data_IF_340032508762
#
_entry.id   IF_340032508762
#
_cell.length_a   1.000
_cell.length_b   1.000
_cell.length_c   1.000
_cell.angle_alpha   90.00
_cell.angle_beta   90.00
_cell.angle_gamma   90.00
#
_symmetry.space_group_name_H-M   'P 1'
#
loop_
_entity.id
_entity.type
_entity.pdbx_description
1 polymer ?
#
# COMPACT_ATOMS: atom_id res chain seq x y z
N UNK A 1 1.78 2.97 -34.74
CA UNK A 1 2.53 3.07 -34.02
C UNK A 1 4.07 3.99 -33.98
N UNK A 2 3.96 5.33 -33.05
CA UNK A 2 4.77 6.26 -33.42
C UNK A 2 5.70 6.22 -32.62
N UNK A 3 7.27 5.98 -33.22
CA UNK A 3 8.45 5.31 -32.55
C UNK A 3 8.89 6.42 -32.15
N UNK A 4 9.21 7.11 -30.52
CA UNK A 4 10.30 7.75 -30.37
C UNK A 4 11.67 7.80 -29.70
N UNK A 5 12.61 7.53 -30.73
CA UNK A 5 14.05 6.91 -30.20
C UNK A 5 15.24 8.47 -29.62
N UNK A 6 15.03 9.86 -30.07
CA UNK A 6 15.76 10.66 -29.89
C UNK A 6 14.97 11.59 -29.41
N UNK A 7 16.10 12.48 -28.41
CA UNK A 7 15.78 13.54 -27.53
C UNK A 7 14.91 14.70 -28.72
N UNK A 8 15.43 14.76 -29.72
CA UNK A 8 14.69 15.99 -30.99
C UNK A 8 13.34 15.44 -31.24
N UNK A 9 12.85 14.26 -31.48
CA UNK A 9 11.88 13.58 -31.80
C UNK A 9 10.66 13.68 -30.35
N UNK A 10 11.63 13.11 -28.91
CA UNK A 10 10.91 13.69 -27.72
C UNK A 10 10.69 15.04 -27.61
N UNK A 11 11.07 15.91 -27.78
CA UNK A 11 10.87 17.86 -27.64
C UNK A 11 9.83 17.90 -28.54
N UNK A 12 9.53 17.74 -30.10
CA UNK A 12 8.69 17.85 -30.66
C UNK A 12 7.56 17.06 -30.50
N UNK A 13 7.42 15.97 -30.07
CA UNK A 13 6.22 15.64 -29.59
C UNK A 13 6.16 16.43 -27.99
N UNK A 14 6.79 16.40 -27.33
CA UNK A 14 6.09 17.95 -26.19
C UNK A 14 5.79 18.89 -26.81
N UNK A 15 6.08 19.75 -27.51
CA UNK A 15 5.54 20.81 -28.64
C UNK A 15 3.89 20.63 -29.19
N UNK A 16 4.16 19.64 -29.27
CA UNK A 16 2.19 18.97 -29.79
C UNK A 16 1.30 18.79 -28.53
N UNK A 17 1.83 19.09 -27.10
CA UNK A 17 0.98 18.68 -26.11
C UNK A 17 0.05 17.79 -26.50
N UNK A 18 0.52 16.88 -26.55
CA UNK A 18 -0.19 15.33 -26.34
C UNK A 18 -1.07 15.06 -25.45
N UNK A 19 -2.61 14.76 -25.79
CA UNK A 19 -3.77 14.57 -24.19
C UNK A 19 -3.27 12.88 -24.40
N UNK A 20 -2.21 12.75 -23.28
CA UNK A 20 -1.81 11.41 -23.10
C UNK A 20 -3.33 10.66 -22.42
N UNK A 21 -3.48 9.57 -22.26
CA UNK A 21 -4.83 8.71 -21.36
C UNK A 21 -4.53 7.45 -20.92
N UNK A 22 -3.24 6.73 -21.55
CA UNK A 22 -3.55 5.83 -20.90
C UNK A 22 -1.05 5.90 -20.99
N UNK A 23 -0.48 5.66 -19.87
CA UNK A 23 0.63 5.04 -20.02
C UNK A 23 1.46 4.19 -19.16
N UNK A 24 1.60 3.24 -19.98
CA UNK A 24 2.46 2.11 -19.89
C UNK A 24 3.92 2.00 -19.43
N UNK A 25 4.82 2.03 -18.43
CA UNK A 25 6.24 1.70 -18.23
C UNK A 25 6.38 0.69 -18.45
N UNK A 26 7.87 0.10 -19.28
CA UNK A 26 7.52 -1.60 -19.09
C UNK A 26 9.56 -1.46 -18.64
N UNK A 27 9.48 -2.25 -17.87
CA UNK A 27 10.84 -2.31 -16.72
C UNK A 27 11.45 -3.07 -17.27
N UNK A 28 12.86 -3.17 -17.33
CA UNK A 28 13.96 -4.27 -17.96
C UNK A 28 14.05 -5.22 -17.44
N UNK A 29 13.88 -5.56 -16.00
CA UNK A 29 13.40 -6.43 -15.00
C UNK A 29 12.77 -6.52 -14.27
N UNK A 30 11.80 -8.07 -14.92
CA UNK A 30 10.22 -8.05 -14.50
C UNK A 30 10.66 -8.76 -12.44
N UNK A 31 11.68 -9.13 -12.81
CA UNK A 31 11.90 -9.96 -10.97
C UNK A 31 12.64 -8.82 -10.03
N UNK A 32 13.00 -7.69 -10.43
CA UNK A 32 13.98 -6.75 -9.65
C UNK A 32 12.93 -5.80 -9.36
N UNK A 33 12.64 -5.27 -7.75
CA UNK A 33 12.01 -4.22 -7.33
C UNK A 33 12.01 -2.61 -8.25
N UNK A 34 10.99 -2.24 -9.00
CA UNK A 34 11.23 -1.20 -9.48
C UNK A 34 12.33 0.19 -9.15
N UNK A 35 11.96 0.05 -7.81
CA UNK A 35 13.08 0.92 -7.88
C UNK A 35 14.74 0.37 -8.13
N UNK A 36 14.81 -0.95 -8.38
CA UNK A 36 16.12 -1.17 -8.21
C UNK A 36 16.08 -1.85 -9.94
N UNK A 37 14.99 -0.71 -10.87
CA UNK A 37 15.74 -1.72 -12.37
C UNK A 37 15.11 -0.37 -13.25
N UNK A 38 15.68 0.06 -13.88
CA UNK A 38 15.30 0.89 -15.49
C UNK A 38 13.79 0.79 -15.84
N UNK A 39 13.08 1.73 -16.90
CA UNK A 39 12.67 1.72 -17.95
C UNK A 39 13.03 1.15 -19.41
N UNK A 40 12.82 0.62 -19.87
CA UNK A 40 13.37 -0.17 -20.67
C UNK A 40 12.34 0.52 -21.73
N UNK A 41 11.03 1.05 -22.09
CA UNK A 41 10.40 1.63 -22.82
C UNK A 41 8.83 2.04 -22.16
N UNK A 42 8.68 3.50 -22.67
CA UNK A 42 7.66 4.01 -21.85
C UNK A 42 6.24 4.11 -23.49
N UNK A 43 4.99 3.07 -23.60
CA UNK A 43 4.13 3.16 -24.05
C UNK A 43 3.20 4.05 -23.97
N UNK A 44 2.41 4.95 -24.55
CA UNK A 44 1.78 6.39 -24.66
C UNK A 44 0.41 6.31 -25.44
N UNK A 45 -0.92 6.02 -25.12
CA UNK A 45 -2.48 6.11 -26.51
C UNK A 45 -2.42 7.52 -26.06
N UNK A 46 -2.68 8.59 -26.63
CA UNK A 46 -3.86 9.24 -27.19
C UNK A 46 -4.88 8.92 -27.78
N UNK A 47 -6.00 9.61 -27.42
CA UNK A 47 -7.50 10.00 -28.40
C UNK A 47 -7.01 9.39 -29.81
N UNK A 48 -6.00 10.07 -30.59
CA UNK A 48 -5.57 9.95 -32.19
C UNK A 48 -4.90 8.68 -32.15
N UNK A 49 -3.83 8.71 -31.23
CA UNK A 49 -2.45 7.74 -31.61
C UNK A 49 -1.43 7.10 -30.54
N UNK A 50 -0.67 6.12 -31.07
CA UNK A 50 -0.28 5.75 -30.08
C UNK A 50 0.94 5.97 -30.47
N UNK A 51 2.26 5.85 -29.39
CA UNK A 51 3.44 6.05 -29.33
C UNK A 51 4.35 5.03 -28.18
N UNK A 52 5.45 4.85 -28.35
CA UNK A 52 6.58 4.17 -27.84
C UNK A 52 8.09 5.09 -27.76
N UNK A 53 7.96 5.73 -26.44
CA UNK A 53 9.07 6.61 -26.23
C UNK A 53 9.90 5.25 -25.62
N UNK A 54 11.40 5.32 -26.26
CA UNK A 54 12.34 4.26 -26.34
C UNK A 54 13.76 4.47 -25.28
N UNK A 55 13.98 4.33 -24.34
CA UNK A 55 15.00 4.51 -23.13
C UNK A 55 15.93 3.49 -23.29
N UNK A 56 16.07 2.08 -22.76
CA UNK A 56 16.96 1.21 -23.05
C UNK A 56 16.97 -0.04 -23.85
N UNK A 57 15.52 -0.34 -24.32
CA UNK A 57 15.34 -1.31 -24.97
C UNK A 57 16.22 -1.34 -26.08
N UNK A 58 16.65 -2.99 -26.42
CA UNK A 58 17.55 -3.08 -26.89
C UNK A 58 17.46 -3.17 -28.55
N UNK A 59 16.40 -2.63 -29.15
CA UNK A 59 16.28 -1.80 -30.35
C UNK A 59 16.36 -0.57 -30.36
N UNK A 60 17.16 0.08 -30.02
CA UNK A 60 16.78 1.55 -29.25
C UNK A 60 18.16 2.35 -29.39
N UNK A 61 17.33 3.36 -29.62
CA UNK A 61 18.33 4.87 -29.60
C UNK A 61 17.67 5.49 -28.06
N UNK A 62 18.47 5.98 -27.31
CA UNK A 62 18.12 6.32 -25.74
C UNK A 62 17.15 7.68 -26.35
N UNK A 63 16.43 8.06 -25.79
CA UNK A 63 15.80 9.05 -24.67
C UNK A 63 16.11 9.59 -23.31
N UNK A 64 16.84 10.30 -23.08
CA UNK A 64 17.35 10.51 -21.63
C UNK A 64 16.75 12.02 -20.98
N UNK A 65 16.09 12.73 -22.03
CA UNK A 65 15.29 14.04 -21.64
C UNK A 65 13.69 14.19 -21.27
N UNK A 66 13.08 13.26 -20.46
CA UNK A 66 12.08 12.82 -20.23
C UNK A 66 11.72 13.57 -19.22
N UNK A 67 10.63 13.89 -19.45
CA UNK A 67 9.48 14.52 -18.10
C UNK A 67 8.59 13.94 -17.59
N UNK A 68 8.09 13.53 -17.19
CA UNK A 68 6.97 12.91 -17.08
C UNK A 68 5.72 13.69 -16.69
N UNK A 69 6.05 14.78 -15.85
CA UNK A 69 4.99 15.60 -15.28
C UNK A 69 4.13 16.72 -16.94
N UNK A 70 4.76 16.62 -17.86
CA UNK A 70 4.35 17.17 -19.22
C UNK A 70 3.80 16.03 -20.16
N UNK A 71 3.65 14.89 -19.83
CA UNK A 71 3.09 13.59 -20.42
C UNK A 71 2.01 13.45 -19.59
N UNK A 72 1.99 13.44 -18.47
CA UNK A 72 0.67 12.54 -17.54
C UNK A 72 0.10 13.96 -17.04
N UNK A 73 -1.06 13.76 -17.03
CA UNK A 73 -1.63 14.55 -16.44
C UNK A 73 -2.60 13.91 -15.04
N UNK A 74 -3.65 14.61 -14.55
CA UNK A 74 -4.19 13.91 -13.15
C UNK A 74 -5.53 13.27 -13.84
N UNK A 75 -5.89 13.39 -15.31
CA UNK A 75 -6.60 11.91 -15.94
C UNK A 75 -5.67 11.19 -16.99
N UNK A 76 -4.82 10.93 -16.94
CA UNK A 76 -4.19 10.05 -17.40
C UNK A 76 -3.93 8.74 -16.73
N UNK A 77 -4.34 7.36 -17.11
CA UNK A 77 -3.91 6.47 -16.44
C UNK A 77 -3.11 5.54 -16.34
N UNK A 78 -2.29 5.68 -15.70
CA UNK A 78 -1.27 5.20 -15.30
C UNK A 78 -0.66 4.01 -14.57
N UNK A 79 -0.12 2.85 -15.61
CA UNK A 79 0.75 1.60 -15.53
C UNK A 79 1.49 1.84 -13.77
N UNK A 80 1.94 1.13 -13.32
CA UNK A 80 2.68 1.40 -12.03
C UNK A 80 3.22 2.62 -11.36
N UNK A 81 1.88 3.98 -11.66
CA UNK A 81 1.76 5.14 -11.31
C UNK A 81 2.95 5.72 -9.84
N UNK A 82 2.59 4.82 -9.34
CA UNK A 82 3.01 4.92 -7.51
C UNK A 82 4.98 4.74 -7.71
N UNK A 83 5.63 4.10 -8.49
CA UNK A 83 7.14 4.15 -8.86
C UNK A 83 7.44 5.13 -10.06
N UNK A 84 6.74 6.11 -11.05
CA UNK A 84 7.00 7.07 -11.13
C UNK A 84 6.71 8.65 -11.04
N UNK A 85 5.81 8.31 -9.27
CA UNK A 85 5.56 9.21 -8.52
C UNK A 85 4.66 10.46 -9.82
N UNK A 86 3.92 10.15 -9.88
CA UNK A 86 3.23 11.21 -11.05
C UNK A 86 1.57 11.50 -11.00
N UNK A 87 1.15 12.73 -11.31
CA UNK A 87 -0.01 13.42 -10.91
C UNK A 87 -1.40 12.48 -10.89
N UNK A 88 -1.23 11.37 -12.12
CA UNK A 88 -1.89 10.32 -12.91
C UNK A 88 -3.07 9.63 -12.01
N UNK A 89 -3.82 8.78 -12.49
CA UNK A 89 -4.54 7.51 -11.95
C UNK A 89 -3.90 6.70 -12.16
N UNK A 90 -3.91 5.42 -10.84
CA UNK A 90 -3.33 4.35 -11.09
C UNK A 90 -4.29 3.72 -11.93
N UNK A 91 -3.70 2.99 -12.66
CA UNK A 91 -4.58 2.56 -13.82
C UNK A 91 -4.64 0.71 -12.89
N UNK A 92 -4.01 0.24 -12.34
CA UNK A 92 -4.08 -1.25 -11.69
C UNK A 92 -5.12 -0.82 -10.49
N UNK A 93 -5.08 0.07 -10.03
CA UNK A 93 -6.40 0.22 -9.02
C UNK A 93 -7.63 1.14 -9.85
N UNK A 94 -7.61 1.70 -10.73
CA UNK A 94 -8.96 1.51 -11.66
C UNK A 94 -9.55 0.59 -12.15
N UNK A 95 -8.68 -0.39 -12.59
CA UNK A 95 -9.13 -1.74 -13.61
C UNK A 95 -9.51 -2.37 -12.33
N UNK A 96 -9.11 -2.59 -10.81
CA UNK A 96 -9.21 -3.40 -9.95
C UNK A 96 -10.80 -3.09 -9.68
N UNK A 97 -10.96 -2.06 -9.35
CA UNK A 97 -12.14 -1.61 -9.13
C UNK A 97 -13.53 -1.84 -9.92
N UNK A 98 -13.06 -1.69 -11.20
CA UNK A 98 -13.90 -1.61 -12.44
C UNK A 98 -14.45 -3.50 -12.85
N UNK A 99 -12.96 -4.28 -12.51
CA UNK A 99 -13.42 -5.52 -13.18
C UNK A 99 -13.25 -6.41 -12.01
N UNK A 100 -12.68 -6.13 -10.46
CA UNK A 100 -12.68 -6.89 -9.65
C UNK A 100 -11.69 -8.04 -9.05
N UNK A 101 -10.80 -7.66 -10.38
CA UNK A 101 -9.51 -8.50 -10.25
C UNK A 101 -8.04 -7.66 -10.90
N UNK A 102 -7.11 -7.91 -9.76
CA UNK A 102 -6.12 -7.02 -9.94
C UNK A 102 -5.58 -7.12 -11.89
N UNK A 103 -4.94 -5.85 -12.32
CA UNK A 103 -3.88 -6.21 -13.73
C UNK A 103 -2.30 -6.63 -13.41
N UNK A 104 -2.94 -7.35 -14.17
CA UNK A 104 -0.91 -8.07 -14.57
C UNK A 104 -0.56 -8.37 -16.06
N UNK A 105 0.44 -7.27 -15.92
CA UNK A 105 0.62 -7.18 -17.51
C UNK A 105 1.32 -7.76 -18.19
N UNK A 106 2.72 -8.53 -17.68
CA UNK A 106 2.96 -10.12 -18.02
C UNK A 106 1.72 -11.40 -18.24
N UNK A 107 0.53 -11.61 -17.29
CA UNK A 107 -0.32 -12.40 -17.77
C UNK A 107 -1.17 -11.91 -18.93
N UNK A 108 -1.40 -10.45 -18.71
CA UNK A 108 -1.89 -10.16 -20.00
C UNK A 108 -1.70 -10.02 -20.89
N UNK A 109 -0.06 -10.11 -21.44
CA UNK A 109 0.44 -10.66 -22.04
C UNK A 109 0.64 -11.89 -22.58
N UNK A 110 1.03 -12.59 -22.31
CA UNK A 110 0.74 -14.10 -22.58
C UNK A 110 -0.44 -14.64 -22.61
N UNK A 111 -1.79 -13.62 -22.19
CA UNK A 111 -3.00 -14.08 -22.71
C UNK A 111 -3.21 -14.18 -24.43
N UNK A 112 -2.86 -12.68 -24.62
CA UNK A 112 -2.70 -11.73 -26.24
C UNK A 112 -1.80 -12.49 -26.89
N UNK A 113 -0.61 -13.50 -26.78
CA UNK A 113 0.19 -14.19 -27.32
C UNK A 113 -0.17 -15.70 -27.06
N UNK A 114 -1.18 -16.37 -27.24
CA UNK A 114 -1.64 -17.70 -26.64
C UNK A 114 -0.11 -18.18 -27.48
N UNK A 115 0.74 -18.82 -26.31
CA UNK A 115 1.66 -20.03 -26.79
C UNK A 115 2.87 -19.36 -26.53
N UNK A 116 3.45 -18.32 -26.22
CA UNK A 116 4.62 -17.39 -26.37
C UNK A 116 4.76 -17.07 -24.54
N UNK A 117 4.36 -18.10 -23.60
CA UNK A 117 4.52 -17.92 -22.40
C UNK A 117 5.76 -16.95 -21.83
N UNK A 118 6.86 -17.94 -22.30
CA UNK A 118 8.51 -17.49 -21.87
C UNK A 118 8.71 -16.27 -22.15
N UNK A 119 8.34 -15.68 -23.25
CA UNK A 119 9.21 -14.46 -23.72
C UNK A 119 8.71 -13.38 -23.09
N UNK A 120 7.32 -13.12 -22.38
CA UNK A 120 6.93 -12.07 -21.76
C UNK A 120 7.44 -12.01 -19.90
N UNK A 121 7.21 -13.04 -19.65
CA UNK A 121 8.12 -13.51 -17.99
C UNK A 121 8.82 -12.77 -17.83
N UNK A 122 10.04 -13.04 -18.75
CA UNK A 122 11.95 -13.04 -17.95
C UNK A 122 13.14 -12.38 -18.76
N UNK A 123 12.29 -11.54 -19.84
CA UNK A 123 12.96 -10.97 -20.82
C UNK A 123 12.49 -9.67 -21.28
N UNK A 124 12.23 -8.71 -21.03
CA UNK A 124 10.97 -7.57 -21.23
C UNK A 124 12.29 -6.87 -22.13
N UNK A 125 13.21 -6.93 -22.32
CA UNK A 125 14.27 -6.17 -23.06
C UNK A 125 14.55 -6.83 -24.72
N UNK A 126 14.68 -8.24 -24.35
CA UNK A 126 14.42 -9.40 -25.32
C UNK A 126 13.86 -9.59 -26.62
N UNK A 127 12.50 -9.11 -26.33
CA UNK A 127 10.93 -9.08 -26.89
C UNK A 127 11.36 -8.07 -28.03
N UNK A 128 10.80 -7.93 -29.25
CA UNK A 128 10.81 -6.87 -29.89
C UNK A 128 9.30 -5.88 -29.39
N UNK A 129 9.77 -4.65 -29.96
CA UNK A 129 8.94 -3.36 -29.41
C UNK A 129 7.64 -3.59 -30.19
N UNK A 130 7.34 -4.19 -31.63
CA UNK A 130 6.07 -4.55 -31.91
C UNK A 130 4.92 -5.49 -31.62
N UNK A 131 6.34 -6.38 -31.03
CA UNK A 131 5.35 -7.35 -30.22
C UNK A 131 4.27 -7.05 -28.78
N UNK A 132 5.49 -6.10 -28.19
CA UNK A 132 4.98 -5.15 -27.37
C UNK A 132 3.74 -4.21 -27.40
N UNK A 133 3.94 -3.53 -28.63
CA UNK A 133 2.95 -2.43 -28.86
C UNK A 133 1.35 -3.44 -29.70
N UNK A 134 1.72 -4.69 -30.33
CA UNK A 134 0.61 -5.72 -30.32
C UNK A 134 -0.31 -6.08 -28.92
N UNK A 135 -0.01 -6.49 -28.05
CA UNK A 135 -0.10 -6.30 -26.27
C UNK A 135 -0.85 -4.84 -25.85
N UNK A 136 -0.08 -3.73 -26.02
CA UNK A 136 -0.17 -2.79 -25.16
C UNK A 136 -1.23 -2.10 -25.96
N UNK A 137 -1.57 -2.15 -27.40
CA UNK A 137 -2.42 -1.23 -27.52
C UNK A 137 -3.87 -2.40 -27.62
N UNK A 138 -4.24 -2.91 -27.04
CA UNK A 138 -5.33 -4.18 -26.74
C UNK A 138 -5.59 -3.76 -25.06
N UNK A 139 -4.67 -3.00 -23.96
CA UNK A 139 -5.00 -2.70 -22.80
C UNK A 139 -6.33 -2.04 -22.92
N UNK A 140 -7.76 -2.48 -22.13
CA UNK A 140 -8.92 -1.89 -22.06
C UNK A 140 -8.57 -0.55 -21.02
N UNK A 141 -8.81 0.70 -21.68
CA UNK A 141 -9.48 2.03 -20.92
C UNK A 141 -11.06 1.53 -20.08
N UNK A 142 -10.54 2.30 -18.99
CA UNK A 142 -11.85 2.75 -18.07
C UNK A 142 -11.63 4.02 -18.18
N UNK A 143 -13.40 4.06 -18.54
CA UNK A 143 -14.01 5.53 -18.76
C UNK A 143 -14.68 6.29 -17.66
N UNK A 144 -15.02 5.47 -16.63
CA UNK A 144 -16.00 5.91 -15.69
C UNK A 144 -14.94 5.79 -14.33
N UNK A 145 -14.54 7.31 -14.63
CA UNK A 145 -13.27 7.76 -13.44
C UNK A 145 -14.05 8.40 -11.90
N UNK A 146 -14.70 7.64 -11.15
CA UNK A 146 -14.97 7.63 -10.31
C UNK A 146 -14.19 8.85 -9.06
N UNK A 147 -14.82 9.55 -8.40
CA UNK A 147 -14.07 10.93 -7.45
C UNK A 147 -12.72 10.30 -6.52
N UNK A 148 -13.36 8.99 -5.78
CA UNK A 148 -12.60 8.72 -5.01
C UNK A 148 -11.45 7.29 -5.65
N UNK A 149 -11.16 7.46 -6.68
CA UNK A 149 -10.32 6.62 -7.95
C UNK A 149 -9.05 7.56 -7.45
N UNK A 150 -9.27 8.84 -7.38
CA UNK A 150 -8.14 10.09 -7.28
C UNK A 150 -7.02 9.67 -5.71
N UNK A 151 -8.49 9.68 -4.77
CA UNK A 151 -7.81 9.47 -3.79
C UNK A 151 -7.02 8.48 -3.44
N UNK A 152 -7.54 7.12 -3.50
CA UNK A 152 -7.12 6.14 -3.62
C UNK A 152 -5.51 6.22 -4.15
N UNK A 153 -5.33 6.78 -5.45
CA UNK A 153 -3.83 6.88 -6.38
C UNK A 153 -2.90 7.40 -5.50
N UNK A 154 -3.29 8.42 -4.98
CA UNK A 154 -2.50 9.49 -4.37
C UNK A 154 -1.92 8.33 -3.10
N UNK A 155 -2.94 7.95 -2.52
CA UNK A 155 -2.28 6.88 -0.84
C UNK A 155 -1.39 5.79 -1.63
N UNK A 156 -1.60 5.26 -3.14
CA UNK A 156 -1.10 4.29 -3.51
C UNK A 156 0.46 4.43 -4.03
N UNK A 157 0.14 5.45 -4.80
CA UNK A 157 1.51 6.36 -4.63
C UNK A 157 2.37 6.72 -3.19
N UNK A 158 1.29 7.32 -2.85
CA UNK A 158 2.79 6.94 -0.51
C UNK A 158 3.06 5.84 -0.34
N UNK A 159 2.59 4.96 -0.79
CA UNK A 159 3.19 2.97 -0.75
C UNK A 159 4.53 3.20 -1.34
N UNK A 160 4.15 3.74 -2.88
CA UNK A 160 5.41 3.20 -3.79
C UNK A 160 6.91 4.53 -3.06
N UNK A 161 6.32 5.39 -2.46
CA UNK A 161 7.43 6.33 -1.63
C UNK A 161 8.17 5.58 -0.27
N UNK A 162 6.84 5.20 0.14
CA UNK A 162 7.64 4.06 1.55
C UNK A 162 8.34 3.39 0.73
N UNK A 163 8.10 2.37 0.15
CA UNK A 163 8.86 1.25 -0.72
C UNK A 163 10.17 1.54 -0.97
N UNK A 164 10.19 2.56 -1.87
CA UNK A 164 11.38 3.24 -2.29
C UNK A 164 12.85 3.42 -1.43
N UNK A 165 11.93 3.37 0.19
CA UNK A 165 13.34 3.50 1.27
C UNK A 165 13.81 2.04 1.35
N UNK A 166 13.48 1.37 1.02
CA UNK A 166 14.01 0.14 1.39
C UNK A 166 14.25 -0.05 2.85
N UNK A 167 14.64 -1.57 2.72
CA UNK A 167 14.75 -2.14 4.51
C UNK A 167 16.45 -2.78 4.70
N UNK A 168 17.08 -1.95 5.60
CA UNK A 168 18.15 -2.45 5.57
C UNK A 168 18.23 -3.96 6.41
N UNK A 169 19.01 -4.86 6.48
CA UNK A 169 18.83 -6.07 6.66
C UNK A 169 20.48 -6.82 6.92
N UNK A 170 20.46 -7.56 7.70
CA UNK A 170 21.85 -8.36 7.97
C UNK A 170 21.84 -9.24 7.06
N UNK A 171 22.81 -9.49 5.64
CA UNK A 171 22.71 -9.54 4.42
C UNK A 171 22.80 -10.94 4.89
N UNK A 172 23.75 -11.86 5.58
CA UNK A 172 24.19 -13.08 5.73
C UNK A 172 23.07 -14.44 6.12
N UNK A 173 22.86 -13.44 7.78
CA UNK A 173 21.63 -14.04 8.41
C UNK A 173 20.03 -13.53 7.48
N UNK A 174 19.73 -13.13 6.51
CA UNK A 174 18.70 -12.76 6.04
C UNK A 174 18.68 -13.40 4.71
N UNK A 175 19.42 -13.83 4.10
CA UNK A 175 19.70 -14.82 2.74
C UNK A 175 19.25 -16.13 3.05
N UNK A 176 19.74 -16.68 4.73
CA UNK A 176 19.83 -17.92 5.11
C UNK A 176 18.65 -17.85 5.39
N UNK A 177 17.91 -17.21 5.92
CA UNK A 177 16.56 -17.60 6.34
C UNK A 177 15.56 -17.72 5.55
N UNK A 178 15.65 -16.63 4.71
CA UNK A 178 14.34 -16.09 3.73
C UNK A 178 14.42 -17.07 2.39
N UNK A 179 16.11 -17.78 1.87
CA UNK A 179 16.59 -18.20 1.01
C UNK A 179 16.40 -17.22 0.16
N UNK A 180 16.56 -15.52 0.68
CA UNK A 180 16.48 -14.91 -0.63
C UNK A 180 18.19 -14.92 -1.86
N UNK A 181 17.60 -14.64 -2.71
CA UNK A 181 18.90 -14.25 -3.76
C UNK A 181 19.87 -12.93 -3.53
N UNK A 182 21.06 -13.26 -3.45
CA UNK A 182 21.81 -11.76 -3.32
C UNK A 182 22.01 -10.86 -4.34
N UNK A 183 21.31 -11.21 -5.38
CA UNK A 183 21.16 -10.52 -6.67
C UNK A 183 19.86 -9.07 -6.56
N UNK A 184 19.46 -9.79 -5.66
CA UNK A 184 17.78 -8.62 -5.18
C UNK A 184 18.39 -7.86 -3.68
N UNK A 185 19.43 -7.65 -3.23
CA UNK A 185 19.87 -7.42 -1.92
C UNK A 185 21.24 -5.68 -2.55
N UNK A 186 20.56 -4.90 -3.06
CA UNK A 186 21.95 -4.07 -3.32
C UNK A 186 22.34 -3.36 -2.04
N UNK A 187 23.56 -3.46 -1.80
CA UNK A 187 23.91 -2.92 -0.78
C UNK A 187 23.65 -3.23 0.81
N UNK A 188 22.89 -4.33 0.64
CA UNK A 188 22.27 -4.73 1.87
C UNK A 188 20.74 -4.34 1.85
N UNK A 189 20.32 -3.48 0.65
CA UNK A 189 18.70 -3.50 1.23
C UNK A 189 17.74 -4.52 0.06
N UNK A 190 16.58 -4.91 1.69
CA UNK A 190 15.56 -5.19 0.62
C UNK A 190 14.61 -4.26 0.68
N UNK A 191 13.86 -4.55 -0.78
CA UNK A 191 12.30 -3.65 -0.79
C UNK A 191 11.22 -4.63 -0.62
N UNK A 192 10.28 -3.83 -0.04
CA UNK A 192 9.13 -4.32 0.21
C UNK A 192 8.22 -4.43 -1.10
N UNK A 193 7.19 -4.85 -1.52
CA UNK A 193 6.36 -4.61 -1.95
C UNK A 193 4.59 -4.71 -1.80
N UNK A 194 4.13 -3.68 -1.55
CA UNK A 194 2.61 -3.70 -0.87
C UNK A 194 1.60 -3.77 -2.24
N UNK A 195 0.86 -4.80 -1.82
CA UNK A 195 -0.53 -4.94 -2.99
C UNK A 195 -2.28 -3.96 -2.26
N UNK A 196 -1.91 -2.99 -2.43
CA UNK A 196 -3.22 -2.84 -2.32
C UNK A 196 -4.66 -3.00 -2.39
N UNK A 197 -4.40 -4.00 -3.82
CA UNK A 197 -5.54 -4.12 -4.97
C UNK A 197 -6.39 -5.56 -4.07
N UNK A 198 -7.06 -4.83 -3.19
CA UNK A 198 -7.70 -5.51 -1.91
C UNK A 198 -9.23 -5.14 -1.68
N UNK A 199 -9.97 -6.24 -1.28
CA UNK A 199 -11.58 -5.66 -1.33
C UNK A 199 -11.84 -4.36 0.15
N UNK A 200 -10.76 -4.39 0.86
CA UNK A 200 -11.00 -3.20 1.85
C UNK A 200 -9.54 -2.43 1.56
N UNK A 201 -9.03 -1.96 0.77
CA UNK A 201 -7.79 -1.61 0.32
C UNK A 201 -6.74 -2.19 1.35
N UNK A 202 -6.51 -2.82 2.46
CA UNK A 202 -5.89 -2.92 3.11
C UNK A 202 -4.82 -3.97 2.33
N UNK A 203 -3.29 -3.15 2.04
CA UNK A 203 -2.06 -3.62 1.81
C UNK A 203 -1.93 -5.18 2.68
N UNK A 204 -1.67 -6.19 1.64
CA UNK A 204 -0.38 -7.06 2.20
C UNK A 204 0.97 -6.28 1.44
N UNK A 205 1.51 -7.52 2.22
CA UNK A 205 3.38 -6.69 2.02
C UNK A 205 4.31 -7.94 1.31
N UNK A 206 4.65 -8.76 0.20
CA UNK A 206 5.46 -9.43 -0.09
C UNK A 206 5.76 -8.78 -1.02
N UNK A 207 7.18 -9.95 -1.12
CA UNK A 207 8.20 -9.35 -2.05
C UNK A 207 9.19 -10.79 -1.87
N UNK A 208 9.64 -11.11 -3.06
CA UNK A 208 10.30 -12.37 -3.64
C UNK A 208 10.39 -13.57 -2.46
N UNK A 209 9.40 -13.84 -2.08
CA UNK A 209 9.17 -14.99 -0.94
C UNK A 209 8.99 -14.51 0.70
N UNK A 210 9.04 -13.43 0.27
CA UNK A 210 9.21 -12.53 2.29
C UNK A 210 7.89 -12.31 2.50
N UNK A 211 7.47 -12.53 3.24
CA UNK A 211 6.25 -11.75 3.41
C UNK A 211 6.20 -11.06 4.89
N UNK A 212 6.41 -9.34 4.51
CA UNK A 212 6.57 -8.29 5.73
C UNK A 212 5.70 -8.44 6.70
N UNK A 213 4.61 -7.85 6.17
CA UNK A 213 3.37 -8.26 7.00
C UNK A 213 2.83 -9.42 8.06
N UNK A 214 4.04 -10.44 8.09
CA UNK A 214 3.47 -11.49 8.75
C UNK A 214 5.03 -11.76 9.12
N UNK A 215 5.54 -11.13 9.81
CA UNK A 215 6.93 -11.91 10.30
C UNK A 215 6.67 -11.93 11.27
N UNK A 216 7.42 -13.49 12.40
CA UNK A 216 6.67 -14.00 13.28
C UNK A 216 7.69 -12.89 14.37
N UNK A 217 7.68 -12.35 15.91
CA UNK A 217 8.02 -12.11 16.59
C UNK A 217 9.02 -13.02 17.36
N UNK A 218 8.55 -14.26 17.39
CA UNK A 218 8.71 -15.32 18.41
C UNK A 218 9.95 -16.72 17.51
N UNK A 219 9.97 -16.03 16.20
CA UNK A 219 10.73 -17.38 15.29
C UNK A 219 12.63 -16.24 14.71
N UNK A 220 12.42 -15.51 15.56
CA UNK A 220 13.74 -14.62 15.29
C UNK A 220 13.86 -13.83 13.63
N UNK A 221 12.77 -14.08 12.82
CA UNK A 221 12.46 -13.69 11.24
C UNK A 221 13.01 -11.93 11.66
N UNK A 222 12.62 -11.45 12.71
CA UNK A 222 12.48 -9.60 12.48
C UNK A 222 13.92 -9.78 13.40
N UNK A 223 14.92 -10.67 13.31
CA UNK A 223 16.29 -9.55 13.75
C UNK A 223 17.11 -9.04 12.59
N UNK A 224 16.67 -9.94 11.82
CA UNK A 224 17.65 -9.67 10.49
C UNK A 224 17.36 -7.96 9.89
N UNK A 225 16.24 -7.18 10.38
CA UNK A 225 16.02 -6.30 10.17
C UNK A 225 16.72 -5.27 10.81
N UNK A 226 17.92 -4.33 10.80
CA UNK A 226 18.35 -3.38 11.08
C UNK A 226 18.46 -2.29 10.58
N UNK A 227 19.16 -0.96 11.58
CA UNK A 227 19.48 0.21 10.99
C UNK A 227 20.35 0.44 10.13
N UNK A 228 20.05 1.32 9.03
CA UNK A 228 21.32 1.76 7.77
C UNK A 228 22.33 2.57 8.62
N UNK A 229 22.42 2.99 9.42
CA UNK A 229 23.04 3.86 10.15
C UNK A 229 23.96 3.70 11.35
N UNK A 230 25.20 3.84 10.85
CA UNK A 230 25.75 3.22 12.14
C UNK A 230 25.70 4.56 13.79
N UNK A 231 25.11 3.09 14.59
CA UNK A 231 24.93 3.83 16.11
C UNK A 231 23.45 4.27 15.51
N UNK A 232 22.64 4.04 14.64
CA UNK A 232 20.97 4.29 14.53
C UNK A 232 20.34 3.14 15.10
N UNK A 233 19.12 3.73 15.70
CA UNK A 233 17.94 3.14 15.68
C UNK A 233 16.99 2.65 15.64
N UNK A 234 16.35 1.51 15.36
CA UNK A 234 14.54 1.38 14.93
C UNK A 234 13.53 1.77 16.06
N UNK A 235 12.60 2.75 15.96
CA UNK A 235 11.15 2.99 15.76
C UNK A 235 10.43 2.60 15.59
N UNK A 236 9.65 1.77 16.37
CA UNK A 236 8.09 1.17 16.27
C UNK A 236 7.16 2.11 16.60
N UNK A 237 6.49 2.58 16.24
CA UNK A 237 5.06 3.44 16.72
C UNK A 237 3.89 2.45 16.25
N UNK A 238 3.09 2.23 17.29
CA UNK A 238 1.93 0.99 17.13
C UNK A 238 0.94 1.46 17.96
N UNK A 239 -0.53 1.46 17.31
CA UNK A 239 -1.87 1.80 18.28
C UNK A 239 -2.22 0.96 18.98
N UNK A 240 -2.79 1.69 20.04
CA UNK A 240 -3.25 1.18 21.41
C UNK A 240 -4.54 0.96 21.04
N UNK A 241 -5.19 -0.48 21.33
CA UNK A 241 -6.50 -1.24 20.94
C UNK A 241 -7.23 -0.06 19.83
N UNK A 242 -6.20 -0.33 18.69
CA UNK A 242 -6.70 0.71 17.36
C UNK A 242 -8.33 -0.15 17.09
N UNK A 243 -8.48 -1.07 16.72
CA UNK A 243 -10.26 -1.02 15.91
C UNK A 243 -11.19 -0.87 16.73
N UNK A 244 -10.89 -1.09 18.38
CA UNK A 244 -11.50 -0.45 19.43
C UNK A 244 -11.88 0.55 19.13
N UNK A 245 -11.33 1.42 19.50
CA UNK A 245 -11.25 2.77 19.35
C UNK A 245 -11.71 3.66 18.19
N UNK A 246 -11.43 2.96 17.04
CA UNK A 246 -11.73 3.23 15.87
C UNK A 246 -13.49 3.04 15.57
N UNK A 247 -13.71 2.15 16.32
CA UNK A 247 -14.89 1.75 16.42
C UNK A 247 -15.85 2.64 17.48
N UNK A 248 -15.40 2.74 18.46
CA UNK A 248 -15.80 4.01 19.65
C UNK A 248 -16.10 5.01 18.88
N UNK A 249 -15.38 5.53 18.29
CA UNK A 249 -15.67 6.88 17.63
C UNK A 249 -16.72 6.39 16.86
N UNK A 250 -16.54 5.62 15.68
CA UNK A 250 -17.58 5.35 14.89
C UNK A 250 -18.91 5.46 15.09
N UNK A 251 -18.95 4.54 16.82
CA UNK A 251 -20.57 4.55 17.60
C UNK A 251 -20.50 5.82 18.49
N UNK A 252 -19.68 6.69 18.73
CA UNK A 252 -20.08 7.91 19.61
C UNK A 252 -19.88 7.36 20.64
N UNK A 253 -18.75 6.13 20.97
CA UNK A 253 -18.53 5.90 22.74
C UNK A 253 -17.33 6.40 22.90
N UNK A 254 -16.99 6.82 24.04
CA UNK A 254 -15.57 7.45 24.82
C UNK A 254 -15.76 6.50 26.13
N UNK A 255 -14.39 5.95 25.56
CA UNK A 255 -13.12 5.42 26.53
C UNK A 255 -13.34 5.73 28.05
N UNK A 256 -12.70 5.63 28.97
CA UNK A 256 -12.20 6.69 30.46
C UNK A 256 -10.61 6.92 29.95
N UNK A 257 -10.54 8.07 30.30
CA UNK A 257 -9.13 8.75 30.65
C UNK A 257 -7.94 7.90 31.06
N UNK A 258 -7.26 8.14 30.82
CA UNK A 258 -6.40 7.44 31.09
C UNK A 258 -5.92 5.85 31.41
N UNK A 259 -7.19 5.11 30.65
CA UNK A 259 -7.13 3.87 31.10
C UNK A 259 -6.91 3.24 29.29
N UNK A 260 -6.41 2.24 28.55
CA UNK A 260 -6.21 1.62 27.73
C UNK A 260 -8.21 1.35 27.42
N UNK A 261 -8.19 0.91 25.82
CA UNK A 261 -9.76 0.01 25.86
C UNK A 261 -10.08 -1.12 26.59
N UNK A 262 -8.75 -1.97 26.29
CA UNK A 262 -8.71 -3.34 26.96
C UNK A 262 -8.63 -3.39 28.34
N UNK A 263 -8.54 -2.27 29.42
CA UNK A 263 -8.60 -2.12 30.75
C UNK A 263 -9.97 -1.45 31.08
N UNK A 264 -10.45 -0.61 30.14
CA UNK A 264 -11.89 -0.43 30.18
C UNK A 264 -13.28 -1.48 29.86
N UNK A 265 -12.91 -2.49 28.93
CA UNK A 265 -13.90 -3.41 29.06
C UNK A 265 -13.57 -4.22 29.49
N UNK A 266 -12.30 -4.37 30.49
CA UNK A 266 -12.13 -5.90 30.94
C UNK A 266 -13.11 -5.51 32.71
N UNK A 267 -13.62 -4.38 33.33
CA UNK A 267 -13.97 -4.15 34.34
C UNK A 267 -15.25 -4.36 33.72
N UNK A 268 -15.98 -4.60 32.60
CA UNK A 268 -17.22 -5.62 32.42
C UNK A 268 -17.50 -6.51 31.79
N UNK A 269 -16.29 -7.47 31.55
CA UNK A 269 -16.31 -8.38 31.51
C UNK A 269 -15.69 -9.24 32.44
N UNK A 270 -14.96 -8.55 33.76
CA UNK A 270 -14.55 -9.30 35.13
C UNK A 270 -13.48 -9.90 35.04
N UNK A 271 -12.59 -9.53 34.23
CA UNK A 271 -11.51 -10.69 34.08
C UNK A 271 -10.25 -9.35 33.69
N UNK A 272 -9.02 -10.25 33.54
CA UNK A 272 -7.75 -9.27 33.05
C UNK A 272 -7.78 -8.75 31.69
N UNK A 273 -6.69 -7.53 31.51
CA UNK A 273 -6.98 -7.15 30.53
C UNK A 273 -6.16 -7.60 29.55
N UNK A 274 -5.31 -9.15 29.66
CA UNK A 274 -4.59 -9.87 28.51
C UNK A 274 -6.35 -10.47 28.05
N UNK A 275 -6.96 -11.24 29.15
CA UNK A 275 -8.03 -11.63 28.66
C UNK A 275 -9.68 -11.02 28.04
N UNK A 276 -9.53 -9.69 28.43
CA UNK A 276 -10.24 -9.02 27.92
C UNK A 276 -9.78 -8.27 26.10
N UNK A 277 -8.77 -8.44 26.05
CA UNK A 277 -8.10 -8.53 24.52
C UNK A 277 -8.47 -9.32 24.14
N UNK A 278 -8.18 -11.44 24.23
CA UNK A 278 -9.16 -11.83 23.70
C UNK A 278 -10.76 -11.92 23.42
N UNK A 279 -11.41 -11.44 24.14
CA UNK A 279 -12.39 -11.84 24.31
C UNK A 279 -13.41 -10.33 23.57
N UNK A 280 -12.89 -9.36 23.67
CA UNK A 280 -13.02 -8.07 22.74
C UNK A 280 -12.73 -8.28 21.02
N UNK A 281 -11.53 -9.17 20.81
CA UNK A 281 -11.49 -9.65 19.41
C UNK A 281 -12.36 -10.87 19.22
N UNK A 282 -12.75 -11.66 20.09
CA UNK A 282 -13.83 -12.73 19.88
C UNK A 282 -14.97 -11.97 19.48
N UNK A 283 -15.78 -10.44 20.13
CA UNK A 283 -16.42 -10.28 19.58
C UNK A 283 -16.92 -8.98 18.72
N UNK A 284 -15.77 -8.80 18.73
CA UNK A 284 -15.61 -7.95 17.28
C UNK A 284 -15.41 -8.48 16.02
N UNK A 285 -15.03 -9.82 16.15
CA UNK A 285 -14.95 -10.52 14.63
C UNK A 285 -15.93 -11.74 14.50
N UNK A 286 -16.15 -12.58 15.46
CA UNK A 286 -16.93 -13.60 16.29
C UNK A 286 -18.43 -13.45 15.97
N UNK A 287 -18.75 -12.41 16.26
CA UNK A 287 -20.33 -11.61 16.57
C UNK A 287 -20.26 -11.80 18.28
N UNK A 288 -21.66 -10.55 18.63
CA UNK A 288 -21.68 -10.44 19.73
C UNK A 288 -22.62 -11.69 20.44
N UNK A 289 -22.61 -12.56 21.68
CA UNK A 289 -23.37 -12.82 22.44
C UNK A 289 -24.17 -11.72 23.52
N UNK A 290 -25.24 -12.74 23.91
CA UNK A 290 -26.37 -11.70 25.00
C UNK A 290 -25.71 -11.04 26.03
N UNK A 291 -24.09 -11.52 26.66
CA UNK A 291 -23.46 -10.89 27.44
C UNK A 291 -22.87 -9.90 26.96
N UNK A 292 -22.57 -9.57 25.77
CA UNK A 292 -21.85 -8.71 25.83
C UNK A 292 -22.33 -7.31 24.78
N UNK A 293 -23.87 -7.91 24.55
CA UNK A 293 -25.15 -7.01 23.86
C UNK A 293 -25.30 -6.43 25.20
N UNK A 294 -24.90 -6.62 26.56
CA UNK A 294 -25.47 -5.97 28.15
C UNK A 294 -24.44 -5.01 28.07
N UNK A 295 -23.33 -4.85 27.19
CA UNK A 295 -22.63 -4.06 27.59
C UNK A 295 -22.34 -2.84 26.82
N UNK A 296 -22.51 -1.33 27.71
CA UNK A 296 -22.62 -0.13 26.78
C UNK A 296 -21.93 0.07 25.62
N UNK A 297 -20.92 -0.07 25.43
CA UNK A 297 -19.82 0.11 24.28
C UNK A 297 -20.92 -1.04 23.00
N UNK A 298 -20.54 -2.13 23.47
CA UNK A 298 -21.60 -3.56 22.16
C UNK A 298 -22.64 -3.25 22.18
N UNK A 299 -23.75 -2.66 23.04
CA UNK A 299 -25.14 -2.29 22.71
C UNK A 299 -25.04 -0.85 21.25
N UNK A 300 -24.20 -0.10 21.25
CA UNK A 300 -23.79 0.89 20.17
C UNK A 300 -23.32 0.35 18.95
N UNK A 301 -22.17 -0.78 19.19
CA UNK A 301 -21.56 -1.33 18.63
C UNK A 301 -22.83 -2.29 17.17
N UNK A 302 -23.58 -2.69 18.08
CA UNK A 302 -24.91 -3.34 17.33
C UNK A 302 -25.52 -3.24 16.56
N UNK A 303 -26.00 -1.96 17.08
CA UNK A 303 -26.74 -1.11 16.56
C UNK A 303 -26.58 -0.40 15.21
N UNK A 304 -25.33 -0.10 15.57
CA UNK A 304 -24.53 0.22 13.97
C UNK A 304 -23.83 -0.65 12.93
N UNK A 305 -23.90 -2.11 13.55
CA UNK A 305 -23.81 -3.33 12.79
C UNK A 305 -25.14 -3.54 12.19
N UNK A 306 -26.12 -3.39 12.60
CA UNK A 306 -27.41 -3.22 12.10
C UNK A 306 -27.66 -2.68 11.11
N UNK A 307 -27.45 -1.08 11.53
CA UNK A 307 -27.45 -0.11 10.42
C UNK A 307 -26.54 0.04 9.43
N UNK A 308 -25.63 -0.48 9.07
CA UNK A 308 -24.59 -0.65 8.32
C UNK A 308 -25.29 -1.70 7.33
N UNK A 309 -25.32 -2.98 7.84
CA UNK A 309 -25.58 -4.11 7.00
C UNK A 309 -27.21 -3.62 6.30
N UNK A 310 -28.00 -2.70 6.84
CA UNK A 310 -29.20 -2.46 6.10
C UNK A 310 -28.95 -1.62 5.06
N UNK A 311 -28.11 -0.29 5.44
CA UNK A 311 -27.67 0.59 3.88
C UNK A 311 -27.28 -0.28 2.75
N UNK A 312 -26.56 -1.26 3.03
CA UNK A 312 -25.77 -2.73 2.31
C UNK A 312 -26.73 -2.66 1.51
N UNK A 313 -27.27 -3.82 2.12
CA UNK A 313 -28.78 -4.62 1.57
C UNK A 313 -29.55 -3.65 0.62
N UNK A 314 -30.15 -2.34 0.83
CA UNK A 314 -30.35 -1.39 0.34
C UNK A 314 -29.91 -0.82 -1.08
N UNK A 315 -28.71 -0.64 -0.46
CA UNK A 315 -28.29 0.36 -2.05
C UNK A 315 -27.37 -0.42 -2.40
N UNK A 316 -26.70 -1.74 -2.46
CA UNK A 316 -25.93 -2.74 -2.89
C UNK A 316 -24.73 -2.64 -3.04
N UNK A 317 -24.06 -1.58 -2.32
CA UNK A 317 -22.85 -1.49 -2.02
C UNK A 317 -22.49 -0.86 -0.39
N UNK A 318 -21.52 -1.49 -0.17
CA UNK A 318 -20.74 -0.45 0.95
C UNK A 318 -20.35 0.81 0.69
N UNK A 319 -20.35 2.00 1.46
CA UNK A 319 -19.44 3.14 1.40
C UNK A 319 -18.52 3.21 2.35
N UNK A 320 -17.28 3.46 2.31
CA UNK A 320 -16.13 4.29 3.53
C UNK A 320 -16.40 5.45 3.65
N UNK A 321 -16.23 5.58 5.01
CA UNK A 321 -16.93 7.13 5.79
C UNK A 321 -15.91 7.86 5.19
N UNK A 322 -14.68 7.48 5.18
CA UNK A 322 -13.52 9.11 4.90
C UNK A 322 -13.45 9.22 3.42
N UNK A 323 -13.24 8.00 2.57
CA UNK A 323 -13.12 8.50 0.85
C UNK A 323 -14.32 8.10 0.42
N UNK A 324 -15.18 7.45 0.66
CA UNK A 324 -16.30 7.39 0.32
C UNK A 324 -16.35 5.88 -1.31
N UNK A 325 -15.28 5.21 -0.92
CA UNK A 325 -15.11 4.13 -1.62
C UNK A 325 -16.47 3.64 -1.54
N UNK A 326 -16.39 2.97 -2.52
CA UNK A 326 -18.16 2.21 -2.71
C UNK A 326 -17.59 0.41 -3.16
N UNK A 327 -17.68 -0.30 -2.17
CA UNK A 327 -17.40 -1.59 -2.05
C UNK A 327 -18.80 -2.41 -2.89
N UNK A 328 -18.60 -2.72 -3.67
CA UNK A 328 -20.27 -3.28 -4.68
C UNK A 328 -20.24 -4.65 -3.90
N UNK A 329 -21.70 -5.00 -4.06
CA UNK A 329 -22.18 -6.56 -3.30
C UNK A 329 -21.64 -7.96 -4.03
N UNK A 330 -21.76 -7.19 -4.89
CA UNK A 330 -20.92 -8.53 -5.97
C UNK A 330 -19.48 -9.24 -5.55
N UNK A 331 -18.64 -8.24 -5.05
CA UNK A 331 -17.61 -8.41 -4.24
C UNK A 331 -17.94 -8.90 -3.16
N UNK A 332 -19.10 -8.89 -2.15
CA UNK A 332 -18.82 -9.57 -0.57
C UNK A 332 -20.12 -10.08 -0.61
N UNK A 333 -20.69 -10.59 -1.36
CA UNK A 333 -22.02 -11.28 -1.21
C UNK A 333 -21.60 -12.80 -0.44
N UNK A 334 -23.24 -12.81 -0.03
CA UNK A 334 -23.14 -14.14 0.90
C UNK A 334 -22.56 -13.37 2.42
N UNK A 335 -21.75 -12.38 2.55
CA UNK A 335 -21.31 -11.72 4.10
C UNK A 335 -22.44 -11.87 5.04
N UNK A 336 -21.90 -12.01 5.93
CA UNK A 336 -23.19 -11.92 7.27
C UNK A 336 -22.64 -10.12 8.02
N UNK A 337 -24.07 -9.83 8.40
CA UNK A 337 -23.97 -8.59 9.09
C UNK A 337 -22.27 -8.12 9.49
N UNK A 338 -21.70 -9.37 10.66
CA UNK A 338 -20.51 -9.24 11.26
C UNK A 338 -19.63 -9.15 9.91
N UNK A 339 -19.62 -9.70 9.21
CA UNK A 339 -18.18 -9.33 7.87
C UNK A 339 -18.45 -8.42 7.13
N UNK A 340 -19.97 -7.80 7.10
CA UNK A 340 -19.93 -6.26 6.39
C UNK A 340 -19.19 -5.50 6.84
N UNK A 341 -19.61 -5.51 8.32
CA UNK A 341 -18.92 -4.49 9.44
C UNK A 341 -17.28 -4.46 9.43
N UNK A 342 -16.99 -5.57 9.50
CA UNK A 342 -15.53 -6.10 9.63
C UNK A 342 -14.32 -5.37 8.09
N UNK A 343 -15.83 -5.74 6.95
CA UNK A 343 -15.31 -5.08 6.07
C UNK A 343 -15.13 -3.38 5.46
N UNK A 344 -15.91 -2.61 6.54
CA UNK A 344 -15.94 -1.33 6.62
C UNK A 344 -14.99 -1.07 7.90
N UNK A 345 -14.82 -1.96 8.60
CA UNK A 345 -13.92 -1.36 9.79
C UNK A 345 -12.16 -1.27 9.23
N UNK A 346 -11.66 -2.55 8.25
CA UNK A 346 -10.62 -2.59 8.02
C UNK A 346 -10.46 -1.91 6.95
N UNK A 347 -11.48 -1.31 5.99
CA UNK A 347 -11.00 -0.09 4.88
C UNK A 347 -11.10 0.98 5.57
N UNK A 348 -11.76 1.71 6.49
CA UNK A 348 -11.83 2.73 7.44
C UNK A 348 -10.30 2.69 7.89
N UNK A 349 -9.95 1.38 8.42
CA UNK A 349 -8.24 1.58 9.18
C UNK A 349 -7.42 2.07 8.28
N UNK A 350 -7.76 1.50 6.86
CA UNK A 350 -6.61 1.90 5.69
C UNK A 350 -6.51 3.19 5.20
N UNK A 351 -7.94 3.86 5.21
CA UNK A 351 -8.01 5.20 4.78
C UNK A 351 -7.36 6.11 5.99
N UNK A 352 -7.36 5.83 7.25
CA UNK A 352 -6.80 6.34 8.41
C UNK A 352 -5.34 6.37 8.30
N UNK A 353 -4.90 4.89 8.05
CA UNK A 353 -3.12 4.97 7.96
C UNK A 353 -2.64 5.66 6.59
N UNK A 354 -3.30 5.10 5.34
CA UNK A 354 -2.71 6.09 4.21
C UNK A 354 -2.68 7.56 4.38
N UNK A 355 -3.56 8.39 5.25
CA UNK A 355 -2.99 9.69 5.77
C UNK A 355 -2.21 9.67 6.45
N UNK A 356 -1.94 8.97 7.63
CA UNK A 356 -0.92 9.13 8.69
C UNK A 356 0.45 8.94 7.49
N UNK A 357 0.50 7.96 7.17
CA UNK A 357 1.71 7.51 6.37
C UNK A 357 2.28 8.83 5.27
N UNK A 358 1.38 9.50 4.72
CA UNK A 358 1.83 10.96 4.13
C UNK A 358 2.00 11.40 4.91
N UNK A 359 1.61 11.85 6.43
CA UNK A 359 1.70 13.21 7.09
C UNK A 359 3.32 12.07 7.37
N UNK A 360 3.61 11.16 8.06
CA UNK A 360 5.09 10.46 8.35
C UNK A 360 5.95 11.06 7.29
N UNK A 361 5.34 10.63 5.84
CA UNK A 361 6.74 11.07 4.78
C UNK A 361 6.75 12.44 4.57
N UNK A 362 5.93 12.99 4.66
CA UNK A 362 5.77 14.48 4.66
C UNK A 362 6.96 15.31 5.81
N UNK A 363 6.53 14.60 6.72
CA UNK A 363 7.67 14.83 8.33
C UNK A 363 8.57 14.46 8.07
N UNK A 364 8.99 13.45 7.41
CA UNK A 364 10.45 13.19 7.24
C UNK A 364 11.34 13.23 5.80
N UNK A 365 10.42 14.34 5.32
CA UNK A 365 11.02 15.01 3.89
C UNK A 365 12.44 15.82 4.24
N UNK A 366 13.56 15.59 3.03
CA UNK A 366 14.51 16.34 3.61
C UNK A 366 15.52 15.62 5.00
N UNK A 367 14.60 14.64 5.64
CA UNK A 367 15.73 14.02 6.79
C UNK A 367 16.28 12.92 6.74
N UNK A 368 17.29 12.05 7.37
CA UNK A 368 18.10 11.18 7.35
C UNK A 368 16.86 9.98 7.74
N UNK A 369 16.40 10.09 8.78
CA UNK A 369 15.48 9.22 9.07
C UNK A 369 14.58 8.86 8.07
N UNK A 370 14.00 7.20 7.88
CA UNK A 370 13.32 6.69 7.07
C UNK A 370 11.88 6.10 7.81
N UNK A 371 11.43 5.98 6.84
CA UNK A 371 10.06 5.20 7.35
C UNK A 371 10.20 4.30 6.30
N UNK A 372 10.22 2.77 7.00
CA UNK A 372 10.37 1.61 6.31
C UNK A 372 9.72 0.60 5.98
N UNK A 373 8.51 0.64 7.22
CA UNK A 373 8.17 -0.48 6.52
C UNK A 373 6.74 -0.25 7.49
N UNK A 374 5.50 -0.13 6.94
CA UNK A 374 4.10 -0.30 7.53
C UNK A 374 3.53 -2.12 8.00
N UNK A 375 2.74 -1.89 8.87
CA UNK A 375 2.04 -3.40 8.88
C UNK A 375 0.74 -2.94 9.99
N UNK A 376 -0.13 -2.71 9.16
CA UNK A 376 -1.44 -2.08 9.75
C UNK A 376 -1.37 -1.50 10.54
N UNK A 377 -1.62 -1.59 11.82
CA UNK A 377 -1.42 -0.45 13.30
C UNK A 377 -0.02 -0.35 13.47
N UNK A 378 1.11 -0.77 12.95
CA UNK A 378 2.35 -0.35 13.49
C UNK A 378 3.20 0.44 12.56
N UNK A 379 3.96 0.97 12.78
CA UNK A 379 4.57 2.23 11.65
C UNK A 379 6.25 1.66 12.34
N UNK A 380 6.94 1.62 11.07
CA UNK A 380 8.53 1.09 11.56
C UNK A 380 9.42 2.28 11.08
N UNK A 381 10.48 2.73 11.75
CA UNK A 381 10.98 3.92 11.27
C UNK A 381 12.57 3.66 11.40
N UNK A 382 13.69 3.93 10.44
CA UNK A 382 14.88 3.74 10.69
C UNK A 382 15.33 5.49 10.93
N UNK A 383 15.91 5.25 11.99
CA UNK A 383 16.52 6.82 12.74
C UNK A 383 17.55 6.93 12.74
N UNK A 384 18.17 7.79 12.28
CA UNK A 384 19.70 8.66 12.33
C UNK A 384 19.77 8.86 13.76
N UNK A 385 21.16 8.79 14.33
CA UNK A 385 21.46 8.92 16.02
C UNK A 385 20.91 10.62 16.52
N UNK A 386 21.14 11.24 15.66
CA UNK A 386 20.94 12.63 15.83
C UNK A 386 19.75 13.53 15.36
N UNK A 387 18.61 12.44 15.02
CA UNK A 387 17.28 12.52 14.66
C UNK A 387 16.39 12.53 16.16
N UNK A 388 16.75 11.33 16.44
CA UNK A 388 15.97 10.60 17.37
C UNK A 388 14.62 11.12 18.47
N UNK A 389 15.35 11.97 18.85
CA UNK A 389 14.09 12.73 19.69
C UNK A 389 13.46 13.52 19.04
N UNK A 390 13.59 13.90 18.02
CA UNK A 390 12.53 15.19 17.41
C UNK A 390 11.70 13.44 16.47
N UNK A 391 12.26 13.02 16.13
CA UNK A 391 11.02 11.47 15.41
C UNK A 391 10.33 10.91 16.21
N UNK A 392 10.68 10.97 17.39
CA UNK A 392 9.93 10.48 18.75
C UNK A 392 8.84 10.99 19.02
N UNK A 393 9.08 12.76 19.45
CA UNK A 393 8.51 13.76 19.88
C UNK A 393 6.90 14.03 18.28
N UNK A 394 8.04 13.96 17.57
CA UNK A 394 7.23 14.63 16.09
C UNK A 394 5.98 13.28 15.34
N UNK A 395 6.89 12.29 15.20
CA UNK A 395 5.72 11.00 14.40
C UNK A 395 4.94 10.89 15.53
N UNK A 396 5.01 10.84 16.95
CA UNK A 396 4.17 10.28 17.78
C UNK A 396 2.61 11.47 17.85
N UNK A 397 3.29 12.38 17.92
CA UNK A 397 2.44 13.61 17.78
C UNK A 397 1.27 13.65 16.52
N UNK A 398 2.31 13.52 15.56
CA UNK A 398 1.22 13.33 14.09
C UNK A 398 0.19 12.04 13.75
N UNK A 399 0.52 10.68 14.61
CA UNK A 399 0.14 9.77 14.74
C UNK A 399 -1.20 9.85 15.81
N UNK A 400 -0.60 10.76 16.83
CA UNK A 400 -1.93 10.25 18.10
C UNK A 400 -2.79 11.41 17.79
N UNK A 401 -2.82 12.44 16.36
CA UNK A 401 -3.61 13.44 16.28
C UNK A 401 -4.80 12.61 15.08
N UNK A 402 -5.87 12.76 16.01
CA UNK A 402 -7.39 12.16 15.56
C UNK A 402 -7.45 11.32 17.13
N UNK A 403 -6.71 11.60 18.35
CA UNK A 403 -6.99 10.41 19.36
C UNK A 403 -6.85 9.58 19.43
N UNK A 404 -6.13 8.91 18.89
CA UNK A 404 -5.75 7.37 19.18
C UNK A 404 -4.22 7.28 19.22
N UNK A 405 -4.22 6.83 20.74
CA UNK A 405 -3.15 6.56 21.57
C UNK A 405 -1.98 5.84 21.19
N UNK A 406 -0.75 6.17 20.99
CA UNK A 406 0.45 5.31 20.32
C UNK A 406 1.50 5.24 21.52
N UNK A 407 1.85 3.74 21.28
CA UNK A 407 3.17 3.17 22.25
C UNK A 407 4.36 3.39 21.12
N UNK A 408 5.27 3.77 21.81
CA UNK A 408 6.45 3.63 20.87
C UNK A 408 7.34 2.60 21.67
N UNK A 409 7.95 2.17 20.33
CA UNK A 409 9.37 1.20 20.91
C UNK A 409 10.72 1.31 20.62
N UNK A 410 11.65 0.79 20.81
CA UNK A 410 13.01 1.46 20.21
C UNK A 410 13.91 0.00 20.01
N UNK A 411 14.80 -0.06 19.65
CA UNK A 411 15.73 -1.59 19.24
C UNK A 411 16.86 -1.27 18.64
N UNK A 412 17.72 -2.07 18.45
CA UNK A 412 18.92 -1.92 17.93
C UNK A 412 18.51 -2.74 16.62
N UNK A 413 17.45 -3.83 16.51
CA UNK A 413 17.06 -4.41 15.38
C UNK A 413 15.64 -4.77 15.89
N UNK A 414 14.87 -5.11 14.51
CA UNK A 414 13.27 -5.38 14.52
C UNK A 414 12.60 -6.44 15.98
N UNK A 415 13.39 -7.08 16.29
CA UNK A 415 13.16 -8.29 17.40
C UNK A 415 13.33 -7.45 18.70
N UNK A 416 14.47 -6.98 19.00
CA UNK A 416 14.29 -6.26 20.18
C UNK A 416 14.28 -4.97 20.81
N UNK A 417 12.74 -4.81 20.10
CA UNK A 417 12.23 -3.60 20.17
C UNK A 417 11.68 -3.48 21.96
N UNK A 418 12.12 -2.33 22.64
CA UNK A 418 11.60 -2.72 23.85
C UNK A 418 10.90 -1.08 24.48
N UNK A 419 9.83 -1.31 24.83
CA UNK A 419 8.92 0.02 25.10
C UNK A 419 9.49 1.32 25.85
N UNK A 420 9.45 2.29 25.06
CA UNK A 420 9.78 3.79 25.73
C UNK A 420 8.69 4.50 26.44
N UNK A 421 9.58 4.61 27.59
CA UNK A 421 8.31 4.74 28.69
C UNK A 421 7.29 6.26 28.65
#
# INVERSE_FOLDING_TARGET
>A
MNLIETNKALLSFYASNPKVVLAVPVWSSPKAHEYDTSISFLYLRTNDSDYIINFNHIDAQRCNLIKFDRLISPNTLVFGNRYLDTKGLDYEWVYFEEYGKPFILNEFAEEVYRGYRSDFKYLNDCIPLMRWYEVLKRIPLVSDIKEWYRVYSDSIRTLGRLEGAGVKVDEENFIDRFHFNNEYLPKGFAYTKYNPYTVTGRPSNRHLGVNWAAMNKSDGSRANIVSRFKGGTLLQFDYESYHIRIIGKMVGYRFAEGETAHEHLAKYYGVSTEESKALSFKYLYGGLDEFAKGIPFFQKVDEYIQSVYQKFVISGRLTTPLYKREIPFQRIEGATEQKVFNYLLQALETEINYKKIEEVLKCLDGRRSKMILYTYDAFLIDVHPTEKEWVLKDLKFILERGGFPVRAYEGSNYDNLELIP
#
